data_IF_873943280962
#
_entry.id   IF_873943280962
#
_cell.length_a   1.000
_cell.length_b   1.000
_cell.length_c   1.000
_cell.angle_alpha   90.00
_cell.angle_beta   90.00
_cell.angle_gamma   90.00
#
_symmetry.space_group_name_H-M   'P 1'
#
loop_
_entity.id
_entity.type
_entity.pdbx_description
1 polymer ?
#
# COMPACT_ATOMS: atom_id res chain seq x y z
N UNK A 1 2.45 18.04 -1.79
CA UNK A 1 2.64 17.24 -0.78
C UNK A 1 4.04 16.45 -1.41
N UNK A 2 4.62 15.81 -0.75
CA UNK A 2 5.33 15.04 -1.63
C UNK A 2 4.99 13.87 -1.90
N UNK A 3 3.85 13.07 -1.01
CA UNK A 3 3.23 11.68 -1.70
C UNK A 3 2.04 12.23 -2.90
N UNK A 4 1.95 13.49 -3.19
CA UNK A 4 1.04 13.35 -4.70
C UNK A 4 2.28 13.38 -5.66
N UNK A 5 3.71 13.99 -5.42
CA UNK A 5 4.85 13.88 -6.50
C UNK A 5 5.33 12.23 -6.48
N UNK A 6 5.29 11.47 -5.26
CA UNK A 6 5.42 10.24 -5.54
C UNK A 6 4.45 9.07 -6.69
N UNK A 7 3.47 10.00 -6.30
CA UNK A 7 2.40 9.14 -7.08
C UNK A 7 2.35 9.66 -8.53
N UNK A 8 2.65 10.52 -8.72
CA UNK A 8 2.78 11.16 -10.16
C UNK A 8 3.82 11.01 -10.98
N UNK A 9 5.15 10.71 -10.37
CA UNK A 9 5.94 9.98 -10.56
C UNK A 9 5.86 8.41 -11.22
N UNK A 10 5.49 7.89 -10.24
CA UNK A 10 5.11 6.12 -10.15
C UNK A 10 4.08 5.77 -11.30
N UNK A 11 3.20 6.77 -12.08
CA UNK A 11 2.13 6.67 -12.81
C UNK A 11 2.63 6.90 -13.96
N UNK A 12 3.50 7.77 -13.83
CA UNK A 12 4.40 8.46 -15.30
C UNK A 12 5.45 7.20 -15.64
N UNK A 13 6.22 6.84 -15.25
CA UNK A 13 7.33 5.87 -14.90
C UNK A 13 6.27 4.15 -15.43
N UNK A 14 5.10 4.27 -14.80
CA UNK A 14 4.93 3.16 -15.23
C UNK A 14 4.09 2.81 -16.97
N UNK A 15 3.36 4.93 -17.14
CA UNK A 15 2.98 4.91 -18.46
C UNK A 15 4.03 4.36 -19.65
N UNK A 16 5.71 4.98 -19.10
CA UNK A 16 6.39 4.52 -19.72
C UNK A 16 7.39 3.56 -20.12
N UNK A 17 6.93 2.30 -19.28
CA UNK A 17 7.99 1.42 -19.33
C UNK A 17 6.93 0.42 -19.55
N UNK A 18 5.64 0.10 -19.78
CA UNK A 18 5.14 -0.84 -20.07
C UNK A 18 3.75 -0.43 -21.29
N UNK A 19 3.56 -1.06 -22.32
CA UNK A 19 2.77 -0.09 -22.94
C UNK A 19 0.91 -0.71 -23.14
N UNK A 20 1.38 -1.94 -22.64
CA UNK A 20 0.12 -2.92 -22.30
C UNK A 20 -0.59 -2.33 -20.91
N UNK A 21 0.04 -2.27 -19.97
CA UNK A 21 -0.01 -2.06 -18.63
C UNK A 21 -0.70 -0.49 -18.47
N UNK A 22 -1.65 -0.09 -17.37
CA UNK A 22 -2.19 1.16 -16.88
C UNK A 22 -1.65 0.84 -15.22
N UNK A 23 -1.78 2.33 -14.73
CA UNK A 23 -1.42 2.24 -13.09
C UNK A 23 -2.34 3.30 -12.64
N UNK A 24 -3.37 3.31 -11.55
CA UNK A 24 -4.51 4.28 -11.41
C UNK A 24 -3.97 4.00 -9.51
N UNK A 25 -4.75 5.32 -9.29
CA UNK A 25 -4.60 6.11 -7.96
C UNK A 25 -5.98 5.99 -7.84
N UNK A 26 -6.74 5.41 -6.86
CA UNK A 26 -7.86 5.06 -6.43
C UNK A 26 -7.72 5.71 -4.86
N UNK A 27 -7.49 7.21 -4.50
CA UNK A 27 -7.77 8.28 -3.52
C UNK A 27 -9.68 7.30 -2.48
N UNK A 28 -9.29 7.28 -0.84
CA UNK A 28 -10.20 6.38 -0.10
C UNK A 28 -11.24 5.38 -0.75
N UNK A 29 -10.89 4.51 -1.05
CA UNK A 29 -11.21 3.22 -1.78
C UNK A 29 -12.15 2.69 0.30
N UNK A 30 -13.19 2.30 -0.19
CA UNK A 30 -13.60 0.98 0.55
C UNK A 30 -13.71 0.16 0.64
N UNK A 31 -13.10 -0.91 1.40
CA UNK A 31 -13.17 -2.32 0.72
C UNK A 31 -14.44 -3.30 1.60
N UNK A 32 -14.76 -2.53 2.83
CA UNK A 32 -15.27 -3.43 3.55
C UNK A 32 -16.82 -3.08 3.59
N UNK A 33 -18.10 -3.90 3.27
CA UNK A 33 -19.53 -3.49 3.53
C UNK A 33 -19.98 -2.60 4.70
N UNK A 34 -21.04 -1.35 4.45
CA UNK A 34 -20.91 -0.68 5.28
C UNK A 34 -21.30 -0.65 6.86
N UNK A 35 -21.59 -2.63 6.99
CA UNK A 35 -21.81 -3.18 7.99
C UNK A 35 -20.09 -3.64 8.68
N UNK A 36 -19.20 -3.41 8.28
CA UNK A 36 -17.43 -3.54 8.76
C UNK A 36 -17.32 -5.17 8.10
N UNK A 37 -16.57 -5.51 8.61
CA UNK A 37 -15.59 -6.69 8.38
C UNK A 37 -15.33 -7.32 9.68
N UNK A 38 -15.95 -8.28 10.07
CA UNK A 38 -15.76 -8.80 11.79
C UNK A 38 -14.38 -9.85 11.19
N UNK A 39 -13.69 -9.63 12.33
CA UNK A 39 -12.25 -10.37 12.16
C UNK A 39 -11.98 -10.64 13.73
N UNK A 40 -12.14 -12.48 13.87
CA UNK A 40 -12.03 -12.67 15.09
C UNK A 40 -10.17 -13.73 15.67
N UNK A 41 -9.94 -12.59 16.76
CA UNK A 41 -8.76 -13.06 17.08
C UNK A 41 -9.16 -14.51 17.61
N UNK A 42 -8.20 -15.71 17.29
CA UNK A 42 -8.67 -16.91 17.81
C UNK A 42 -7.57 -17.45 18.85
N UNK A 43 -6.84 -17.09 19.91
CA UNK A 43 -6.59 -17.01 21.34
C UNK A 43 -7.21 -16.44 22.02
N UNK A 44 -7.43 -15.44 21.74
CA UNK A 44 -8.33 -14.62 23.18
C UNK A 44 -10.08 -14.65 22.76
N UNK A 45 -10.28 -15.27 21.76
CA UNK A 45 -11.63 -15.10 21.12
C UNK A 45 -12.32 -13.52 20.73
N UNK A 46 -11.95 -12.54 20.87
CA UNK A 46 -12.08 -11.49 20.64
C UNK A 46 -12.45 -10.51 19.59
N UNK A 47 -13.43 -10.27 19.32
CA UNK A 47 -13.90 -10.16 17.63
C UNK A 47 -13.79 -8.39 17.53
N UNK A 48 -13.01 -7.93 16.61
CA UNK A 48 -12.65 -6.61 15.76
C UNK A 48 -13.57 -6.34 15.07
N UNK A 49 -14.52 -5.20 14.62
CA UNK A 49 -15.21 -4.97 13.45
C UNK A 49 -14.49 -3.92 12.70
N UNK A 50 -13.92 -4.37 11.54
CA UNK A 50 -12.57 -3.16 10.46
C UNK A 50 -13.90 -2.69 10.00
N UNK A 51 -13.85 -1.23 9.86
CA UNK A 51 -14.49 -0.16 8.99
C UNK A 51 -13.63 -0.01 8.51
N UNK A 52 -12.82 -0.32 7.41
CA UNK A 52 -12.10 -0.36 6.61
C UNK A 52 -11.88 0.82 5.11
N UNK A 53 -11.41 2.08 5.00
CA UNK A 53 -10.79 2.58 4.11
C UNK A 53 -9.54 2.97 3.89
N UNK A 54 -9.19 2.50 2.57
CA UNK A 54 -7.68 2.83 2.10
C UNK A 54 -7.88 4.40 2.23
N UNK A 55 -6.74 4.84 2.80
CA UNK A 55 -6.21 6.36 2.33
C UNK A 55 -6.09 6.37 0.41
N UNK A 56 -5.21 5.41 -0.14
CA UNK A 56 -4.64 5.32 -1.00
C UNK A 56 -4.53 3.74 -2.18
N UNK A 57 -5.24 3.51 -2.73
CA UNK A 57 -4.96 2.51 -3.44
C UNK A 57 -4.24 2.57 -4.71
N UNK A 58 -2.75 2.07 -4.88
CA UNK A 58 -2.28 2.14 -6.43
C UNK A 58 -2.75 0.68 -6.79
N UNK A 59 -3.47 0.47 -8.34
CA UNK A 59 -3.64 -0.44 -8.84
C UNK A 59 -3.11 -0.51 -10.46
N UNK A 60 -2.27 -2.00 -10.77
CA UNK A 60 -2.05 -1.90 -12.16
C UNK A 60 -3.01 -2.61 -12.70
N UNK A 61 -3.11 -2.41 -14.29
CA UNK A 61 -4.22 -3.07 -15.14
C UNK A 61 -3.73 -3.19 -16.29
N UNK A 62 -4.33 -3.60 -16.59
CA UNK A 62 -4.38 -4.44 -18.80
C UNK A 62 -4.64 -3.33 -19.05
N UNK A 63 -4.59 -2.62 -20.20
CA UNK A 63 -5.29 -1.18 -21.00
C UNK A 63 -5.80 -1.96 -22.07
N UNK A 64 -5.70 -3.16 -22.68
CA UNK A 64 -6.48 -3.63 -24.06
C UNK A 64 -7.85 -4.62 -23.72
N UNK A 65 -7.94 -4.90 -22.42
CA UNK A 65 -8.50 -5.57 -21.66
C UNK A 65 -9.44 -4.74 -21.64
N UNK A 66 -10.83 -5.20 -22.69
CA UNK A 66 -12.49 -4.80 -22.05
C UNK A 66 -12.37 -3.29 -21.46
N UNK A 67 -11.94 -1.94 -22.27
CA UNK A 67 -11.80 -0.76 -22.06
C UNK A 67 -11.98 -0.80 -20.43
N UNK A 68 -10.51 -1.46 -19.82
CA UNK A 68 -10.19 -1.65 -18.46
C UNK A 68 -9.99 0.61 -18.31
N UNK A 69 -9.48 0.97 -18.77
CA UNK A 69 -9.12 2.48 -18.66
C UNK A 69 -10.41 3.06 -18.16
N UNK A 70 -11.47 3.40 -19.21
CA UNK A 70 -12.86 3.96 -19.27
C UNK A 70 -13.67 3.56 -18.09
N UNK A 71 -13.11 1.59 -17.59
CA UNK A 71 -14.27 1.13 -16.22
C UNK A 71 -13.62 2.13 -15.26
N UNK A 72 -12.05 2.28 -15.27
CA UNK A 72 -11.80 3.14 -14.06
C UNK A 72 -12.32 4.93 -14.23
N UNK A 73 -12.33 5.25 -15.36
CA UNK A 73 -11.96 6.97 -15.82
C UNK A 73 -13.73 7.08 -15.36
N UNK A 74 -14.27 6.47 -16.37
CA UNK A 74 -15.97 7.08 -16.33
C UNK A 74 -16.28 6.56 -14.89
N UNK A 75 -17.11 7.92 -14.67
CA UNK A 75 -16.92 8.16 -13.17
C UNK A 75 -18.38 7.50 -12.64
N UNK A 76 -18.52 6.38 -13.25
CA UNK A 76 -19.44 5.32 -12.22
C UNK A 76 -18.60 4.10 -11.63
N UNK A 77 -17.56 3.86 -11.73
CA UNK A 77 -15.98 2.83 -11.26
C UNK A 77 -16.60 2.79 -10.23
N UNK A 78 -17.15 1.38 -9.62
CA UNK A 78 -17.34 1.01 -7.85
C UNK A 78 -15.69 0.58 -8.26
N UNK A 79 -15.56 0.43 -6.76
CA UNK A 79 -14.22 0.14 -5.62
C UNK A 79 -13.91 -1.59 -6.15
N UNK A 80 -14.91 -2.27 -6.26
CA UNK A 80 -15.26 -3.69 -7.08
C UNK A 80 -14.94 -3.40 -8.70
N UNK A 81 -15.35 -2.85 -9.06
CA UNK A 81 -14.80 -3.20 -10.46
C UNK A 81 -13.00 -2.67 -11.16
N UNK A 82 -12.67 -1.68 -10.18
CA UNK A 82 -11.54 -1.04 -9.79
C UNK A 82 -10.62 -2.23 -9.37
N UNK A 83 -10.88 -3.13 -8.54
CA UNK A 83 -10.04 -4.54 -7.96
C UNK A 83 -10.29 -5.70 -9.33
N UNK A 84 -11.14 -5.77 -10.09
CA UNK A 84 -11.62 -6.73 -10.43
C UNK A 84 -10.58 -6.60 -11.95
N UNK A 85 -10.16 -5.86 -12.06
CA UNK A 85 -9.19 -5.52 -13.35
C UNK A 85 -8.04 -5.35 -12.91
N UNK A 86 -7.17 -5.17 -11.89
CA UNK A 86 -6.21 -5.12 -11.08
C UNK A 86 -5.38 -6.27 -11.43
N UNK A 87 -4.33 -6.13 -11.90
CA UNK A 87 -3.29 -7.23 -12.02
C UNK A 87 -2.17 -7.74 -10.60
N UNK A 88 -2.22 -6.41 -10.06
CA UNK A 88 -1.64 -5.97 -8.75
C UNK A 88 -2.04 -4.63 -8.13
N UNK A 89 -1.81 -5.06 -6.66
CA UNK A 89 -2.23 -3.66 -5.89
C UNK A 89 -1.42 -3.22 -4.67
N UNK A 90 -1.09 -1.88 -4.53
CA UNK A 90 -0.63 -1.94 -3.16
C UNK A 90 -1.41 -0.92 -2.53
N UNK A 91 -1.39 -0.78 -1.23
CA UNK A 91 -2.58 -0.04 -0.63
C UNK A 91 -1.22 0.95 -0.13
N UNK A 92 -1.65 2.22 0.45
CA UNK A 92 -0.74 3.05 1.10
C UNK A 92 -2.08 3.67 2.40
N UNK A 93 -0.97 3.43 3.44
CA UNK A 93 -2.28 3.78 4.57
C UNK A 93 -1.02 4.98 5.01
N UNK A 94 -2.33 6.33 4.74
CA UNK A 94 -1.83 7.82 5.14
C UNK A 94 -1.65 8.15 6.61
N UNK A 95 -0.81 8.03 7.08
CA UNK A 95 -0.70 8.80 8.34
C UNK A 95 -0.60 10.24 8.62
N UNK A 96 -1.48 10.95 8.82
CA UNK A 96 -1.74 12.64 8.81
C UNK A 96 -0.98 12.93 9.60
N UNK A 97 0.23 13.76 9.75
CA UNK A 97 1.28 14.06 10.21
C UNK A 97 0.25 15.05 11.96
N UNK A 98 0.32 14.21 13.22
CA UNK A 98 0.10 15.22 14.03
C UNK A 98 1.25 15.98 14.26
N UNK A 99 1.16 17.22 14.80
CA UNK A 99 2.33 18.09 15.33
C UNK A 99 3.21 17.59 17.30
N UNK A 100 4.59 16.56 16.85
CA UNK A 100 4.17 16.54 18.68
C UNK A 100 5.86 15.60 18.06
N UNK A 101 7.16 16.15 18.91
CA UNK A 101 7.74 14.65 19.43
C UNK A 101 7.66 13.35 19.39
N UNK A 102 6.67 12.67 19.57
CA UNK A 102 6.50 11.52 20.07
C UNK A 102 5.93 11.00 18.89
N UNK A 103 5.10 11.05 17.58
CA UNK A 103 4.44 10.42 17.01
C UNK A 103 5.35 10.14 16.19
N UNK A 104 5.62 8.68 16.58
CA UNK A 104 6.84 7.70 15.30
C UNK A 104 5.48 6.98 14.64
N UNK A 105 5.94 7.44 13.85
CA UNK A 105 5.34 6.58 12.21
C UNK A 105 4.67 5.42 12.74
N UNK A 106 5.58 4.54 13.08
CA UNK A 106 5.18 3.00 13.45
C UNK A 106 3.94 2.68 14.48
N UNK A 107 3.42 4.05 14.90
CA UNK A 107 2.19 3.97 15.96
C UNK A 107 0.82 3.55 15.05
N UNK A 108 1.18 3.85 14.03
CA UNK A 108 -0.08 3.59 12.89
C UNK A 108 -0.05 2.56 12.14
N UNK A 109 0.83 1.43 12.68
CA UNK A 109 1.05 0.20 11.80
C UNK A 109 -0.37 -0.82 12.36
N UNK A 110 -0.78 -0.67 13.46
CA UNK A 110 -2.02 -1.11 13.55
C UNK A 110 -3.41 -0.88 12.39
N UNK A 111 -3.43 0.49 12.11
CA UNK A 111 -4.51 0.83 11.57
C UNK A 111 -4.26 0.60 9.96
N UNK A 112 -3.12 0.48 9.51
CA UNK A 112 -2.30 0.57 8.37
C UNK A 112 -2.40 -1.49 7.77
N UNK A 113 -2.49 -2.00 8.82
CA UNK A 113 -2.30 -3.60 8.70
C UNK A 113 -3.87 -3.60 8.70
N UNK A 114 -4.74 -3.25 9.28
CA UNK A 114 -6.14 -3.66 9.77
C UNK A 114 -7.11 -3.05 8.12
N UNK A 115 -6.18 -1.96 7.46
CA UNK A 115 -6.87 -2.20 6.02
C UNK A 115 -6.48 -2.88 5.00
N UNK A 116 -5.62 -3.21 5.22
CA UNK A 116 -4.52 -4.42 4.55
C UNK A 116 -5.58 -5.79 4.56
N UNK A 117 -5.61 -5.97 5.65
CA UNK A 117 -6.41 -7.52 6.16
C UNK A 117 -7.94 -7.00 4.89
N UNK A 118 -8.76 -6.36 5.78
CA UNK A 118 -9.73 -5.84 4.65
C UNK A 118 -9.59 -5.69 3.18
N UNK A 119 -8.76 -5.30 2.92
CA UNK A 119 -8.23 -5.35 1.12
C UNK A 119 -8.10 -7.24 0.92
N UNK A 120 -7.90 -7.69 1.74
CA UNK A 120 -6.96 -8.95 1.36
C UNK A 120 -7.67 -10.08 1.21
N UNK A 121 -9.36 -10.13 2.39
CA UNK A 121 -10.66 -10.13 2.59
C UNK A 121 -11.38 -10.23 0.95
N UNK A 122 -11.44 -8.93 0.97
CA UNK A 122 -12.63 -8.42 -0.32
C UNK A 122 -11.94 -8.84 -1.59
N UNK A 123 -10.44 -8.70 -1.75
CA UNK A 123 -9.64 -9.67 -2.88
C UNK A 123 -9.84 -11.06 -3.01
N UNK A 124 -9.45 -11.50 -1.70
CA UNK A 124 -9.65 -12.88 -1.49
C UNK A 124 -7.99 -13.41 -1.51
N UNK A 125 -6.92 -12.68 -1.33
CA UNK A 125 -5.55 -13.06 -1.45
C UNK A 125 -4.94 -13.14 -0.34
N UNK A 126 -4.46 -14.09 -0.29
CA UNK A 126 -3.13 -15.01 0.90
C UNK A 126 -2.55 -13.86 1.26
N UNK A 127 -1.69 -12.88 0.21
CA UNK A 127 -0.58 -12.24 0.46
C UNK A 127 -1.50 -10.81 0.36
N UNK A 128 -1.05 -9.35 1.05
CA UNK A 128 -1.22 -8.27 0.57
C UNK A 128 -0.09 -7.88 1.06
N UNK A 129 0.32 -6.82 -0.29
CA UNK A 129 1.47 -5.57 0.15
C UNK A 129 0.65 -4.34 0.37
N UNK A 130 1.53 -3.86 1.05
CA UNK A 130 0.65 -2.45 2.07
C UNK A 130 2.32 -1.66 2.19
N UNK A 131 1.85 -0.13 2.38
CA UNK A 131 3.04 0.23 3.09
C UNK A 131 2.41 1.81 3.66
N UNK A 132 2.64 2.29 4.57
CA UNK A 132 2.19 3.28 5.97
C UNK A 132 3.36 4.28 5.54
N UNK A 133 2.86 5.27 5.22
CA UNK A 133 3.81 6.56 4.95
C UNK A 133 2.90 8.21 5.98
N UNK A 134 3.55 8.77 6.24
CA UNK A 134 3.46 10.26 6.61
C UNK A 134 3.73 11.27 5.39
N UNK A 135 3.67 11.12 4.10
CA UNK A 135 4.57 12.00 3.04
C UNK A 135 5.81 12.06 2.94
N UNK A 136 6.76 11.52 4.58
CA UNK A 136 8.05 11.73 4.47
C UNK A 136 8.91 10.51 5.11
N UNK A 137 8.34 9.84 5.46
CA UNK A 137 8.52 8.39 6.00
C UNK A 137 7.44 7.79 5.32
N UNK A 138 8.18 6.50 5.07
CA UNK A 138 7.79 5.33 4.44
C UNK A 138 8.11 3.98 5.28
N UNK A 139 7.52 2.85 5.71
CA UNK A 139 7.02 1.82 5.74
C UNK A 139 6.44 0.56 4.81
N UNK A 140 7.54 0.08 4.13
CA UNK A 140 6.35 -1.28 3.25
C UNK A 140 6.32 -2.09 4.15
N UNK A 141 5.21 -3.10 3.77
CA UNK A 141 4.65 -4.17 4.95
C UNK A 141 4.11 -5.48 3.68
N UNK A 142 4.46 -6.60 4.00
CA UNK A 142 3.55 -7.81 3.39
C UNK A 142 3.04 -8.02 4.70
N UNK A 143 1.89 -8.51 4.49
CA UNK A 143 0.60 -9.18 5.27
C UNK A 143 0.27 -10.93 4.50
N UNK A 144 0.54 -11.58 5.21
CA UNK A 144 0.41 -13.04 4.64
C UNK A 144 -0.62 -13.95 5.73
N UNK A 145 -1.47 -14.58 5.10
CA UNK A 145 -2.54 -15.52 5.59
C UNK A 145 -2.30 -16.98 5.72
N UNK A 146 -1.97 -17.77 6.73
CA UNK A 146 -1.48 -18.88 6.08
C UNK A 146 -3.03 -19.63 5.90
N UNK A 147 -2.72 -21.35 5.72
CA UNK A 147 -3.92 -22.05 5.50
C UNK A 147 -4.65 -22.10 6.24
N UNK A 148 -3.77 -22.09 7.63
CA UNK A 148 -4.96 -21.91 9.08
C UNK A 148 -5.53 -21.06 9.45
N UNK A 149 -5.84 -19.92 8.45
CA UNK A 149 -6.27 -18.58 8.54
C UNK A 149 -5.43 -17.07 9.48
N UNK A 150 -4.22 -17.71 10.04
CA UNK A 150 -3.47 -17.08 11.10
C UNK A 150 -2.37 -16.10 10.30
N UNK A 151 -2.85 -14.63 10.13
CA UNK A 151 -2.14 -13.52 9.73
C UNK A 151 -1.16 -13.37 10.36
N UNK A 152 -0.01 -12.84 9.49
CA UNK A 152 1.33 -12.86 10.22
C UNK A 152 1.96 -11.33 8.99
N UNK A 153 2.38 -9.96 9.52
CA UNK A 153 2.89 -9.08 8.20
C UNK A 153 4.65 -9.23 8.87
N UNK A 154 4.85 -8.48 7.95
CA UNK A 154 6.68 -8.28 7.91
C UNK A 154 6.81 -6.74 6.92
N UNK A 155 7.53 -6.12 7.80
CA UNK A 155 7.82 -4.65 8.34
C UNK A 155 9.34 -4.35 7.51
N UNK A 156 9.48 -3.58 5.82
CA UNK A 156 10.40 -3.12 5.96
C UNK A 156 11.55 -2.01 6.92
N UNK A 157 12.70 -2.08 7.03
CA UNK A 157 13.19 -0.84 7.58
C UNK A 157 12.54 0.71 6.81
N UNK A 158 12.31 1.16 7.82
CA UNK A 158 12.03 3.15 7.61
C UNK A 158 12.77 3.60 6.34
N UNK A 159 11.97 4.02 5.36
CA UNK A 159 12.83 4.82 4.55
C UNK A 159 12.16 6.26 4.43
N UNK A 160 12.81 7.33 4.82
CA UNK A 160 12.75 8.44 4.75
C UNK A 160 13.80 10.01 3.43
N UNK A 161 12.98 10.89 3.56
CA UNK A 161 13.94 11.40 2.90
C UNK A 161 13.74 13.17 3.48
N UNK A 162 15.07 13.13 3.93
CA UNK A 162 14.91 14.64 4.53
C UNK A 162 14.98 15.66 3.77
N UNK A 163 13.39 16.38 3.95
CA UNK A 163 13.02 17.71 3.29
C UNK A 163 13.65 19.02 3.92
N UNK A 164 14.41 19.05 4.65
CA UNK A 164 15.32 20.10 5.08
C UNK A 164 16.28 20.43 3.45
N UNK A 165 16.88 19.37 2.99
CA UNK A 165 18.07 19.09 2.49
C UNK A 165 17.66 19.54 1.03
N UNK A 166 16.36 19.88 0.71
CA UNK A 166 16.04 20.13 -0.19
C UNK A 166 15.76 21.71 -0.73
N UNK A 167 16.05 22.24 0.52
CA UNK A 167 15.99 23.80 1.10
C UNK A 167 17.77 24.26 1.33
N UNK A 168 18.74 23.10 1.29
CA UNK A 168 20.11 23.60 1.55
C UNK A 168 20.80 23.18 0.04
N UNK A 169 21.06 23.59 -0.73
CA UNK A 169 22.37 23.37 -2.00
C UNK A 169 22.63 21.75 -2.18
N UNK A 170 22.46 21.15 -1.85
CA UNK A 170 22.57 19.55 -2.62
C UNK A 170 21.12 18.93 -2.94
N UNK A 171 19.99 19.43 -3.80
CA UNK A 171 19.42 19.05 -4.34
C UNK A 171 19.42 17.39 -4.82
N UNK A 172 20.33 16.72 -5.30
CA UNK A 172 20.72 15.58 -6.01
C UNK A 172 20.83 14.25 -5.14
N UNK A 173 20.78 15.29 -3.56
CA UNK A 173 20.76 13.62 -2.42
C UNK A 173 19.20 13.70 -2.51
N UNK A 174 18.28 15.02 -2.00
CA UNK A 174 16.83 14.68 -1.89
C UNK A 174 16.39 13.87 -3.14
N UNK A 175 16.84 13.83 -4.32
CA UNK A 175 16.67 13.64 -5.43
C UNK A 175 16.56 12.06 -5.60
N UNK A 176 17.78 11.49 -5.15
CA UNK A 176 18.11 9.90 -4.76
C UNK A 176 17.20 9.34 -3.87
N UNK A 177 17.13 10.11 -2.81
CA UNK A 177 15.87 9.22 -1.70
C UNK A 177 14.40 9.19 -2.17
N UNK A 178 14.37 10.22 -3.10
CA UNK A 178 12.70 10.57 -3.54
C UNK A 178 13.09 9.62 -4.82
N UNK A 179 13.61 9.24 -5.55
CA UNK A 179 13.91 7.95 -6.72
C UNK A 179 13.70 6.85 -6.25
N UNK A 180 14.39 6.45 -4.63
CA UNK A 180 14.53 5.71 -4.16
C UNK A 180 12.86 5.13 -3.54
N UNK A 181 12.08 5.87 -2.68
CA UNK A 181 10.78 5.69 -3.16
C UNK A 181 10.26 5.10 -3.85
N UNK A 182 10.10 5.72 -4.97
CA UNK A 182 9.54 5.46 -6.23
C UNK A 182 9.49 4.20 -6.95
N UNK A 183 10.84 3.71 -6.92
CA UNK A 183 11.72 2.57 -6.97
C UNK A 183 11.06 1.58 -6.17
N UNK A 184 11.09 1.67 -4.99
CA UNK A 184 10.45 0.57 -3.96
C UNK A 184 8.65 0.96 -4.10
N UNK A 185 8.11 1.85 -4.29
CA UNK A 185 6.88 1.81 -4.48
C UNK A 185 6.22 0.68 -5.96
N UNK A 186 7.18 0.97 -7.09
CA UNK A 186 7.04 0.21 -8.49
C UNK A 186 7.59 -1.29 -7.77
N UNK A 187 8.66 -1.30 -6.88
CA UNK A 187 8.70 -2.90 -6.88
C UNK A 187 7.50 -3.18 -5.97
N UNK A 188 7.49 -2.65 -5.29
CA UNK A 188 6.31 -3.17 -4.11
C UNK A 188 4.90 -3.19 -4.78
N UNK A 189 4.25 -2.83 -5.79
CA UNK A 189 3.40 -2.72 -6.27
C UNK A 189 3.23 -4.10 -7.51
N UNK A 190 4.47 -4.28 -8.34
CA UNK A 190 4.80 -5.51 -9.32
C UNK A 190 6.39 -5.99 -8.80
N UNK A 191 6.50 -7.16 -8.34
CA UNK A 191 7.90 -7.54 -7.79
C UNK A 191 7.83 -8.39 -8.77
N UNK A 192 9.36 -7.63 -9.48
CA UNK A 192 9.66 -8.68 -10.76
C UNK A 192 10.04 -10.31 -9.76
N UNK A 193 10.18 -11.67 -10.34
CA UNK A 193 9.82 -13.16 -9.87
C UNK A 193 11.56 -13.08 -9.65
N UNK A 194 12.47 -12.07 -9.95
CA UNK A 194 13.96 -11.98 -9.20
C UNK A 194 14.30 -12.02 -7.79
N UNK A 195 13.73 -11.66 -7.28
CA UNK A 195 14.20 -10.81 -5.36
C UNK A 195 13.60 -12.25 -4.69
N UNK A 196 14.58 -12.37 -4.20
CA UNK A 196 14.29 -13.47 -3.24
C UNK A 196 14.02 -12.58 -1.63
N UNK A 197 12.87 -13.59 -1.37
CA UNK A 197 12.01 -12.85 0.01
C UNK A 197 12.79 -12.63 1.01
N UNK A 198 13.74 -13.70 1.30
CA UNK A 198 14.30 -13.92 2.26
C UNK A 198 16.08 -12.51 2.90
N UNK A 199 15.53 -12.23 2.03
CA UNK A 199 16.86 -11.03 2.02
C UNK A 199 16.23 -8.81 2.40
N UNK A 200 14.57 -9.06 2.42
CA UNK A 200 14.83 -8.23 2.73
C UNK A 200 13.32 -7.80 3.74
N UNK A 201 13.30 -9.01 4.36
CA UNK A 201 12.75 -8.44 5.47
C UNK A 201 13.14 -8.61 7.09
N UNK A 202 13.39 -7.72 7.82
CA UNK A 202 13.32 -8.09 9.68
C UNK A 202 12.19 -8.31 10.28
N UNK A 203 11.91 -9.63 10.64
CA UNK A 203 10.89 -10.35 11.43
C UNK A 203 10.47 -9.34 12.78
N UNK A 204 9.52 -8.49 12.81
CA UNK A 204 9.22 -7.31 13.97
C UNK A 204 8.66 -7.38 14.68
N UNK A 205 6.81 -8.69 14.21
CA UNK A 205 6.49 -8.92 15.24
C UNK A 205 5.27 -10.13 14.46
N UNK A 206 5.10 -11.00 15.37
CA UNK A 206 3.77 -11.65 15.01
C UNK A 206 3.07 -11.41 15.62
N UNK A 207 1.50 -10.97 14.79
CA UNK A 207 0.05 -10.35 15.62
C UNK A 207 -0.55 -11.77 14.69
N UNK A 208 -0.99 -13.01 15.57
CA UNK A 208 -2.47 -13.43 15.00
C UNK A 208 -3.69 -13.05 15.26
N UNK A 209 -4.07 -12.61 13.87
CA UNK A 209 -5.29 -12.84 13.46
C UNK A 209 -5.69 -13.45 12.95
N UNK A 210 -7.08 -14.23 12.70
CA UNK A 210 -7.99 -14.89 11.86
C UNK A 210 -9.61 -13.86 11.64
#
# INVERSE_FOLDING_TARGET
>A
MVLGAIFLAVSKISAERHEDHGVAILPEMTYTPTSGLVVKNPVACHQVCLTGCADYTIIQYLRDEGDSDKRILLGGATPDDALAIATAHLLVAYAKRQSGEYNKLSRYMPEAVSQAISLGEATKQSEVRFCLSDGHSWIFAILQKDEAGNRTYYESAIKSFDGSLVRMANPTHAMNQIREIVELVLYWLSPSKAVNHEQLYELKHSAQFR
#
